data_IF_855699518316
#
_entry.id   IF_855699518316
#
_cell.length_a   1.000
_cell.length_b   1.000
_cell.length_c   1.000
_cell.angle_alpha   90.00
_cell.angle_beta   90.00
_cell.angle_gamma   90.00
#
_symmetry.space_group_name_H-M   'P 1'
#
loop_
_entity.id
_entity.type
_entity.pdbx_description
1 polymer ?
#
# COMPACT_ATOMS: atom_id res chain seq x y z
N UNK A 1 40.94 47.67 -41.62
CA UNK A 1 41.08 47.36 -40.28
C UNK A 1 39.68 46.95 -39.96
N UNK A 2 38.96 46.04 -40.14
CA UNK A 2 37.55 45.48 -39.72
C UNK A 2 37.23 44.55 -38.64
N UNK A 3 37.10 45.40 -37.32
CA UNK A 3 36.69 44.65 -35.96
C UNK A 3 35.56 43.42 -36.14
N UNK A 4 35.85 42.10 -36.07
CA UNK A 4 34.89 41.41 -36.27
C UNK A 4 33.87 41.70 -34.51
N UNK A 5 32.81 41.79 -34.07
CA UNK A 5 32.16 41.93 -32.84
C UNK A 5 31.70 40.28 -32.60
N UNK A 6 32.12 39.68 -32.16
CA UNK A 6 31.53 38.45 -31.64
C UNK A 6 30.78 38.08 -30.46
N UNK A 7 29.24 37.87 -30.75
CA UNK A 7 28.41 38.18 -29.57
C UNK A 7 28.38 36.81 -29.39
N UNK A 8 28.60 36.84 -27.57
CA UNK A 8 28.40 35.62 -27.06
C UNK A 8 27.08 35.33 -26.62
N UNK A 9 26.35 34.53 -26.82
CA UNK A 9 25.28 34.29 -26.57
C UNK A 9 24.83 33.26 -25.45
N UNK A 10 24.38 33.67 -24.38
CA UNK A 10 24.63 32.61 -22.90
C UNK A 10 23.74 32.01 -22.62
N UNK A 11 23.26 30.84 -22.80
CA UNK A 11 21.90 30.22 -22.99
C UNK A 11 22.06 30.19 -21.26
N UNK A 12 21.09 30.42 -21.10
CA UNK A 12 20.77 30.17 -19.77
C UNK A 12 19.72 29.04 -19.49
N UNK A 13 20.00 27.62 -18.80
CA UNK A 13 19.70 27.06 -18.81
C UNK A 13 18.67 27.00 -17.68
N UNK A 14 17.66 27.55 -17.11
CA UNK A 14 16.55 27.28 -16.65
C UNK A 14 16.29 25.54 -16.09
N UNK A 15 17.17 24.98 -15.20
CA UNK A 15 16.87 24.05 -14.72
C UNK A 15 15.44 23.93 -13.74
N UNK A 16 14.47 23.38 -14.32
CA UNK A 16 13.21 23.20 -14.04
C UNK A 16 13.20 22.10 -12.60
N UNK A 17 13.67 22.64 -11.48
CA UNK A 17 13.68 21.78 -10.26
C UNK A 17 12.51 21.43 -9.94
N UNK A 18 11.73 20.29 -10.74
CA UNK A 18 10.48 19.81 -9.99
C UNK A 18 10.58 19.17 -8.39
N UNK A 19 9.77 20.47 -8.17
CA UNK A 19 9.66 19.78 -6.33
C UNK A 19 8.73 18.61 -6.62
N UNK A 20 9.69 17.49 -6.12
CA UNK A 20 8.71 16.28 -5.76
C UNK A 20 8.20 16.53 -4.46
N UNK A 21 7.02 16.47 -4.84
CA UNK A 21 6.02 16.65 -3.58
C UNK A 21 5.83 15.30 -3.37
N UNK A 22 6.57 15.16 -1.95
CA UNK A 22 6.48 13.45 -1.23
C UNK A 22 5.16 13.91 -0.32
N UNK A 23 4.10 12.53 -0.63
CA UNK A 23 2.93 12.62 0.11
C UNK A 23 3.21 12.74 1.70
N UNK A 24 2.42 13.74 2.19
CA UNK A 24 2.55 13.48 3.67
C UNK A 24 2.25 12.15 4.69
N UNK A 25 1.44 11.76 3.89
CA UNK A 25 0.69 10.87 4.68
C UNK A 25 0.68 9.59 4.07
N UNK A 26 1.16 8.31 4.95
CA UNK A 26 0.98 6.84 4.58
C UNK A 26 -0.12 6.24 4.18
N UNK A 27 -0.47 5.55 3.17
CA UNK A 27 -1.60 5.06 2.27
C UNK A 27 -1.90 4.02 2.54
N UNK A 28 -2.50 3.00 3.33
CA UNK A 28 -2.86 1.77 3.46
C UNK A 28 -4.15 1.10 3.14
N UNK A 29 -4.54 0.29 2.08
CA UNK A 29 -5.54 -0.60 1.91
C UNK A 29 -5.55 -1.79 1.69
N UNK A 30 -6.50 -2.52 2.25
CA UNK A 30 -6.92 -3.91 1.70
C UNK A 30 -8.05 -4.78 2.63
N UNK A 31 -6.76 -5.41 3.02
CA UNK A 31 -8.24 -6.83 3.78
C UNK A 31 -8.95 -5.95 5.56
N UNK A 32 -10.49 -6.52 4.75
CA UNK A 32 -11.36 -5.97 6.39
C UNK A 32 -10.63 -6.35 7.17
N UNK A 33 -10.80 -7.75 7.72
CA UNK A 33 -10.40 -8.35 8.86
C UNK A 33 -9.19 -7.53 9.30
N UNK A 34 -7.86 -7.15 8.57
CA UNK A 34 -7.15 -6.54 9.21
C UNK A 34 -6.80 -4.43 9.85
N UNK A 35 -8.18 -5.02 9.01
CA UNK A 35 -8.25 -2.70 9.10
C UNK A 35 -8.63 -2.49 10.50
N UNK A 36 -9.63 -2.87 11.40
CA UNK A 36 -9.62 -2.49 12.71
C UNK A 36 -8.25 -2.33 13.62
N UNK A 37 -7.46 -3.19 13.57
CA UNK A 37 -6.31 -3.23 14.00
C UNK A 37 -5.27 -2.35 13.12
N UNK A 38 -5.16 -2.08 12.10
CA UNK A 38 -4.60 -0.94 11.51
C UNK A 38 -4.94 0.15 11.75
N UNK A 39 -6.07 0.45 11.90
CA UNK A 39 -6.47 2.10 12.29
C UNK A 39 -5.84 2.18 13.93
N UNK A 40 -5.98 1.10 14.83
CA UNK A 40 -5.77 1.80 15.68
C UNK A 40 -4.35 2.00 15.98
N UNK A 41 -3.56 1.30 15.36
CA UNK A 41 -1.94 1.48 15.00
C UNK A 41 -1.24 3.02 14.33
N UNK A 42 -2.54 3.34 13.45
CA UNK A 42 -2.54 4.47 12.51
C UNK A 42 -2.60 5.29 13.51
N UNK A 43 -3.91 5.41 14.52
CA UNK A 43 -4.23 6.20 15.46
C UNK A 43 -3.29 6.89 16.72
N UNK A 44 -2.75 5.64 17.23
CA UNK A 44 -1.23 5.67 18.46
C UNK A 44 -0.39 6.32 17.17
N UNK A 45 0.13 6.09 16.12
CA UNK A 45 1.55 6.72 15.52
C UNK A 45 1.14 7.93 15.16
N UNK A 46 -0.06 8.86 14.61
CA UNK A 46 -0.31 10.07 14.79
C UNK A 46 -0.21 10.71 16.34
N UNK A 47 -0.62 9.75 17.16
CA UNK A 47 -0.91 10.28 18.57
C UNK A 47 0.61 10.68 19.70
N UNK A 48 1.75 9.61 19.07
CA UNK A 48 3.01 9.53 19.34
C UNK A 48 4.17 9.85 18.97
N UNK A 49 3.91 10.06 17.52
CA UNK A 49 4.63 10.41 16.75
C UNK A 49 4.20 11.78 16.02
N UNK A 50 5.43 12.97 15.67
CA UNK A 50 5.02 14.35 15.13
C UNK A 50 5.53 13.76 13.16
N UNK A 51 4.37 13.09 13.01
CA UNK A 51 3.65 12.57 11.46
C UNK A 51 2.63 12.84 11.57
N UNK A 52 1.91 13.10 10.28
CA UNK A 52 0.80 12.43 9.90
C UNK A 52 0.04 11.07 9.99
N UNK A 53 -1.33 11.28 10.59
CA UNK A 53 -1.75 9.66 10.54
C UNK A 53 -1.85 9.50 9.58
N UNK A 54 -1.95 7.77 9.65
CA UNK A 54 -1.71 7.32 8.34
C UNK A 54 -3.49 7.00 7.57
N UNK A 55 -3.28 7.11 6.54
CA UNK A 55 -4.89 6.53 6.02
C UNK A 55 -5.18 5.06 5.66
N UNK A 56 -6.19 4.76 6.45
CA UNK A 56 -6.52 3.36 6.33
C UNK A 56 -7.47 3.11 5.61
N UNK A 57 -7.61 2.10 4.57
CA UNK A 57 -8.89 2.01 3.78
C UNK A 57 -9.60 0.36 3.89
N UNK A 58 -10.35 0.35 3.68
CA UNK A 58 -10.86 -1.16 3.96
C UNK A 58 -11.43 -1.75 1.70
N UNK A 59 -10.88 -2.42 1.93
CA UNK A 59 -11.35 -3.07 0.21
C UNK A 59 -11.12 -4.71 0.05
N UNK A 60 -10.68 -5.24 0.95
CA UNK A 60 -10.31 -6.88 0.75
C UNK A 60 -8.92 -7.07 0.16
N UNK A 61 -8.86 -8.10 0.69
CA UNK A 61 -7.43 -8.06 0.65
C UNK A 61 -6.32 -8.51 -0.86
N UNK A 62 -7.41 -8.59 -1.67
CA UNK A 62 -6.86 -8.67 -3.55
C UNK A 62 -7.08 -7.93 -3.76
N UNK A 63 -7.85 -6.71 -3.17
CA UNK A 63 -7.95 -5.31 -4.10
C UNK A 63 -7.07 -4.39 -3.33
N UNK A 64 -6.45 -4.53 -2.18
CA UNK A 64 -5.11 -3.76 -1.62
C UNK A 64 -4.17 -4.70 -1.92
N UNK A 65 -3.78 -5.38 -2.29
CA UNK A 65 -2.58 -6.19 -3.06
C UNK A 65 -2.68 -5.92 -4.73
N UNK A 66 -3.92 -5.71 -5.18
CA UNK A 66 -3.99 -5.22 -6.49
C UNK A 66 -3.38 -3.71 -6.37
N UNK A 67 -3.84 -2.45 -6.07
CA UNK A 67 -3.60 -1.22 -5.70
C UNK A 67 -1.91 -1.14 -5.42
N UNK A 68 -1.18 -1.98 -4.52
CA UNK A 68 -0.12 -2.00 -3.60
C UNK A 68 1.13 -2.63 -5.17
N UNK A 69 0.42 -3.32 -6.40
CA UNK A 69 1.04 -3.49 -7.10
C UNK A 69 0.97 -2.82 -8.43
N UNK A 70 -0.18 -1.31 -8.14
CA UNK A 70 -0.05 -0.72 -9.91
C UNK A 70 1.15 0.16 -9.88
N UNK A 71 2.33 0.30 -8.93
CA UNK A 71 3.45 0.81 -9.08
C UNK A 71 4.13 1.30 -7.88
N UNK A 72 5.07 2.88 -7.87
CA UNK A 72 5.61 3.53 -7.36
C UNK A 72 5.35 4.54 -7.35
N UNK A 73 4.80 5.29 -6.09
CA UNK A 73 4.79 7.11 -6.71
C UNK A 73 3.46 7.81 -5.76
N UNK A 74 3.16 9.00 -5.60
CA UNK A 74 2.44 9.92 -4.99
C UNK A 74 0.93 8.94 -4.87
N UNK A 75 0.15 8.49 -6.25
CA UNK A 75 -0.83 7.97 -6.46
C UNK A 75 -1.01 6.51 -5.75
N UNK A 76 -0.22 6.15 -5.25
CA UNK A 76 -0.22 4.57 -5.51
C UNK A 76 -0.24 4.17 -3.66
N UNK A 77 -0.56 2.71 -3.27
CA UNK A 77 -0.33 2.49 -1.62
C UNK A 77 0.74 2.18 -1.51
N UNK A 78 1.12 2.45 -0.34
CA UNK A 78 2.41 2.35 0.13
C UNK A 78 2.50 0.83 1.32
N UNK A 79 1.20 0.41 1.66
CA UNK A 79 1.13 -0.51 2.25
C UNK A 79 -0.48 -1.32 2.27
N UNK A 80 -0.05 -2.56 1.62
CA UNK A 80 -1.18 -3.82 2.04
C UNK A 80 -1.55 -4.49 2.92
N UNK A 81 -2.86 -4.34 3.46
CA UNK A 81 -3.48 -5.07 4.66
C UNK A 81 -3.99 -6.69 3.83
N UNK A 82 -3.43 -7.60 4.28
CA UNK A 82 -3.91 -8.95 3.80
C UNK A 82 -4.21 -9.71 5.19
N UNK A 83 -5.12 -10.46 4.65
CA UNK A 83 -5.60 -11.48 5.79
C UNK A 83 -4.79 -13.23 4.99
N UNK A 84 -4.24 -12.72 4.21
CA UNK A 84 -3.39 -14.36 3.20
C UNK A 84 -1.97 -13.82 3.09
N UNK A 85 -1.52 -14.64 2.69
CA UNK A 85 0.30 -14.33 2.17
C UNK A 85 -0.15 -13.91 0.64
N UNK A 86 1.04 -13.25 -0.04
CA UNK A 86 0.62 -12.38 -1.31
C UNK A 86 0.81 -13.49 -2.66
N UNK A 87 0.48 -13.65 -2.87
CA UNK A 87 0.16 -14.97 -4.26
C UNK A 87 1.37 -14.46 -5.42
N UNK A 88 1.92 -15.51 -5.69
CA UNK A 88 2.82 -15.64 -7.12
C UNK A 88 2.26 -15.11 -7.79
N UNK A 89 1.32 -14.92 -8.46
CA UNK A 89 0.61 -14.24 -9.55
C UNK A 89 0.51 -12.83 -9.32
N UNK A 90 0.83 -12.27 -7.92
CA UNK A 90 0.03 -10.98 -7.32
C UNK A 90 1.67 -10.29 -7.29
N UNK A 91 2.75 -11.22 -7.09
CA UNK A 91 4.20 -10.86 -6.85
C UNK A 91 4.56 -10.02 -8.40
N UNK A 92 4.37 -11.02 -9.12
CA UNK A 92 4.95 -11.20 -10.74
C UNK A 92 3.87 -9.71 -11.45
N UNK A 93 2.41 -9.30 -11.19
CA UNK A 93 2.20 -8.69 -11.44
C UNK A 93 2.97 -7.14 -10.58
N UNK A 94 3.13 -7.07 -9.50
CA UNK A 94 4.03 -5.87 -8.92
C UNK A 94 5.31 -5.80 -9.79
N UNK A 95 6.04 -6.66 -9.65
CA UNK A 95 7.70 -6.77 -10.08
C UNK A 95 7.17 -5.88 -11.66
N UNK A 96 6.46 -6.50 -12.47
CA UNK A 96 5.79 -5.98 -13.91
C UNK A 96 5.39 -4.42 -14.01
N UNK A 97 5.10 -3.77 -12.76
CA UNK A 97 4.62 -2.50 -12.36
C UNK A 97 5.91 -1.62 -11.81
N UNK A 98 6.88 -2.12 -11.56
CA UNK A 98 7.96 -1.85 -10.87
C UNK A 98 8.75 -2.05 -9.25
N UNK A 99 7.01 -2.74 -8.81
CA UNK A 99 7.64 -3.17 -7.28
C UNK A 99 7.98 -4.21 -6.97
N UNK A 100 9.35 -4.53 -7.00
CA UNK A 100 10.28 -5.88 -6.88
C UNK A 100 10.71 -5.79 -5.31
N UNK A 101 10.36 -5.05 -4.63
CA UNK A 101 10.96 -5.22 -3.27
C UNK A 101 9.76 -5.10 -2.32
N UNK A 102 9.33 -6.57 -2.02
CA UNK A 102 8.36 -6.67 -1.03
C UNK A 102 8.83 -7.03 0.67
N UNK A 103 8.12 -6.49 1.26
CA UNK A 103 8.24 -7.20 2.57
C UNK A 103 6.99 -7.46 2.72
N UNK A 104 7.06 -8.75 3.73
CA UNK A 104 5.88 -9.30 4.30
C UNK A 104 6.28 -9.44 5.72
N UNK A 105 5.68 -8.83 6.13
CA UNK A 105 5.35 -8.12 7.68
C UNK A 105 3.80 -9.10 8.96
N UNK A 106 4.64 -10.24 9.28
CA UNK A 106 3.07 -10.79 9.66
C UNK A 106 2.79 -10.38 11.43
N UNK A 107 1.59 -10.22 11.20
CA UNK A 107 0.95 -9.34 13.02
C UNK A 107 0.07 -10.23 13.99
N UNK A 108 -0.01 -11.68 13.29
CA UNK A 108 -1.02 -12.53 13.89
C UNK A 108 -1.70 -13.33 12.89
N UNK A 109 -2.74 -14.08 13.67
CA UNK A 109 -3.81 -15.31 13.11
C UNK A 109 -4.81 -14.62 13.02
N UNK A 110 -5.63 -15.43 12.40
CA UNK A 110 -7.02 -15.12 12.22
C UNK A 110 -7.75 -16.28 12.40
N UNK A 111 -9.35 -16.50 12.78
CA UNK A 111 -9.41 -18.24 12.79
C UNK A 111 -11.10 -17.57 12.33
N UNK A 112 -11.64 -18.61 11.48
CA UNK A 112 -12.79 -18.99 11.06
C UNK A 112 -13.15 -19.52 11.56
N UNK A 113 -14.52 -19.45 12.30
CA UNK A 113 -15.69 -20.49 12.71
C UNK A 113 -16.79 -20.18 12.43
N UNK A 114 -17.74 -21.53 11.85
CA UNK A 114 -19.50 -21.53 12.02
C UNK A 114 -19.69 -21.28 13.04
N UNK A 115 -21.03 -20.66 13.11
CA UNK A 115 -21.72 -20.78 14.29
C UNK A 115 -23.24 -20.54 13.67
N UNK A 116 -24.01 -21.09 14.92
CA UNK A 116 -25.54 -21.27 14.34
C UNK A 116 -25.96 -20.60 15.65
N UNK A 117 -27.11 -20.85 15.67
CA UNK A 117 -28.17 -20.21 16.63
C UNK A 117 -28.63 -21.47 17.46
N UNK A 118 -28.79 -20.95 18.51
CA UNK A 118 -28.65 -22.10 20.17
C UNK A 118 -29.65 -23.29 19.84
N UNK A 119 -30.94 -22.85 19.08
CA UNK A 119 -31.63 -23.27 18.46
C UNK A 119 -31.52 -24.11 16.87
N UNK A 120 -30.42 -23.39 16.43
CA UNK A 120 -30.58 -23.96 15.60
C UNK A 120 -29.71 -25.29 15.20
N UNK A 121 -29.36 -25.87 14.13
CA UNK A 121 -28.55 -27.31 13.18
C UNK A 121 -27.41 -26.77 14.01
N UNK A 122 -26.98 -28.22 14.49
CA UNK A 122 -25.60 -28.39 14.49
C UNK A 122 -25.18 -28.98 13.46
N UNK A 123 -23.77 -28.24 13.13
CA UNK A 123 -22.82 -28.95 12.04
C UNK A 123 -21.65 -29.60 12.54
N UNK A 124 -21.56 -30.45 11.66
CA UNK A 124 -20.11 -31.21 12.01
C UNK A 124 -19.81 -31.33 10.66
N UNK A 125 -18.47 -31.04 10.34
CA UNK A 125 -17.48 -30.90 9.03
C UNK A 125 -16.29 -31.25 9.15
N UNK A 126 -16.20 -32.39 8.15
CA UNK A 126 -14.62 -33.09 8.04
C UNK A 126 -13.84 -31.36 7.84
N UNK A 127 -12.53 -31.65 7.61
CA UNK A 127 -11.39 -30.61 7.10
C UNK A 127 -11.47 -30.65 5.41
N UNK A 128 -12.07 -31.79 4.73
CA UNK A 128 -12.72 -31.77 3.09
C UNK A 128 -13.98 -31.58 2.87
N UNK A 129 -14.20 -31.08 4.24
CA UNK A 129 -15.82 -30.29 3.64
C UNK A 129 -16.14 -29.10 3.80
N UNK A 130 -14.82 -28.18 4.25
CA UNK A 130 -14.66 -26.83 4.16
C UNK A 130 -14.39 -26.31 2.85
#
# INVERSE_FOLDING_TARGET
MSIAKTTISTLTVCALAGSAYARDNVQVAGSSTVLPYASIVAEAYGENFDFPTPVVESGGSSSGLKRFCEGLGENTIDIANASRAIKEKEVKACAEAGVTDIIEVRIGYDGIVFASGIVGNRFAFTPSEW
#
